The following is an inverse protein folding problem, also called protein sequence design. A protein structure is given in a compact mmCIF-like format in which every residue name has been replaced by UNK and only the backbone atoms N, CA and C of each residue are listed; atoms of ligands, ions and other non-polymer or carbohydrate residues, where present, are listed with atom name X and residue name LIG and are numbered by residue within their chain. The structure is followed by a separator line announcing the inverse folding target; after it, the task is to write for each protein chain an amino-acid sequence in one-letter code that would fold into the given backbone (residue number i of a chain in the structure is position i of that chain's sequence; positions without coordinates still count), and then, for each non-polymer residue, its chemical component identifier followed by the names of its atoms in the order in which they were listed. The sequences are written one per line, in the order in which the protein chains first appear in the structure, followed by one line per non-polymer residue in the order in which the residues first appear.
data_IF_116569702532
#
_entry.id   IF_116569702532
#
_cell.length_a   1.000
_cell.length_b   1.000
_cell.length_c   1.000
_cell.angle_alpha   90.00
_cell.angle_beta   90.00
_cell.angle_gamma   90.00
#
_symmetry.space_group_name_H-M   'P 1'
#
loop_
_entity.id
_entity.type
_entity.pdbx_description
1 polymer ?
#
# COMPACT_ATOMS: atom_id res chain seq x y z
N UNK A 1 36.72 -16.23 33.02
CA UNK A 1 35.95 -15.55 33.42
C UNK A 1 36.24 -13.84 32.39
N UNK A 2 34.71 -13.23 32.07
CA UNK A 2 34.23 -12.14 31.46
C UNK A 2 34.49 -12.38 30.14
N UNK A 3 32.80 -13.24 29.01
CA UNK A 3 31.81 -12.01 28.49
C UNK A 3 32.54 -10.73 27.89
N UNK A 4 32.27 -11.21 26.35
CA UNK A 4 31.17 -10.16 25.50
C UNK A 4 30.70 -10.47 24.37
N UNK A 5 29.48 -11.40 24.26
CA UNK A 5 28.85 -11.66 23.15
C UNK A 5 28.01 -10.12 22.46
N UNK A 6 29.26 -9.44 21.27
CA UNK A 6 28.40 -8.38 20.75
C UNK A 6 27.41 -9.11 19.63
N UNK A 7 26.15 -9.33 20.28
CA UNK A 7 25.15 -9.49 19.32
C UNK A 7 24.60 -8.22 18.75
N UNK A 8 24.57 -7.85 17.46
CA UNK A 8 23.91 -6.69 16.76
C UNK A 8 22.52 -7.45 16.44
N UNK A 9 21.70 -7.01 17.60
CA UNK A 9 20.45 -7.19 17.50
C UNK A 9 20.11 -6.50 16.19
N UNK A 10 20.60 -6.50 15.42
CA UNK A 10 19.66 -5.43 14.38
C UNK A 10 18.12 -5.64 14.10
N UNK A 11 16.86 -4.60 14.64
CA UNK A 11 15.91 -4.19 14.83
C UNK A 11 15.32 -4.78 13.30
N UNK A 12 15.03 -5.83 13.65
CA UNK A 12 14.00 -5.85 12.12
C UNK A 12 12.33 -5.78 12.67
N UNK A 13 12.16 -4.39 12.41
CA UNK A 13 11.07 -4.37 12.59
C UNK A 13 9.93 -5.11 11.64
N UNK A 14 9.48 -5.99 12.85
CA UNK A 14 8.40 -7.00 12.10
C UNK A 14 7.60 -5.78 11.37
N UNK A 15 7.75 -5.97 9.93
CA UNK A 15 6.74 -5.66 9.23
C UNK A 15 5.66 -6.41 9.05
N UNK A 16 4.48 -6.55 10.21
CA UNK A 16 3.12 -7.29 10.05
C UNK A 16 2.83 -7.31 8.25
N UNK A 17 2.06 -8.68 8.16
CA UNK A 17 1.47 -8.99 7.07
C UNK A 17 0.53 -7.66 6.27
N UNK A 18 0.18 -7.06 5.64
CA UNK A 18 -0.92 -5.78 5.45
C UNK A 18 -1.94 -7.09 5.29
N UNK A 19 -2.87 -5.87 6.40
CA UNK A 19 -4.53 -6.44 6.48
C UNK A 19 -5.21 -6.16 5.23
N UNK A 20 -5.79 -6.68 4.69
CA UNK A 20 -6.84 -6.56 3.09
C UNK A 20 -8.24 -6.29 4.23
N UNK A 21 -8.24 -4.86 3.94
CA UNK A 21 -9.91 -4.24 4.34
C UNK A 21 -10.91 -4.10 3.48
N UNK A 22 -10.17 -4.00 2.15
CA UNK A 22 -11.50 -4.04 1.01
C UNK A 22 -10.35 -4.66 -0.37
N UNK A 23 -11.33 -5.01 -1.25
CA UNK A 23 -11.33 -5.46 -2.62
C UNK A 23 -12.39 -5.26 -3.22
N UNK A 24 -12.45 -5.02 -4.78
CA UNK A 24 -13.24 -5.39 -5.81
C UNK A 24 -12.40 -5.17 -7.07
N UNK A 25 -13.01 -5.76 -7.98
CA UNK A 25 -12.96 -5.81 -9.50
C UNK A 25 -12.91 -4.21 -10.23
N UNK A 26 -12.34 -3.88 -10.81
CA UNK A 26 -12.58 -2.40 -11.65
C UNK A 26 -12.36 -3.19 -13.33
N UNK A 27 -13.38 -2.53 -13.33
CA UNK A 27 -13.68 -2.26 -14.99
C UNK A 27 -12.52 -2.17 -16.26
N UNK A 28 -12.18 -3.28 -17.10
CA UNK A 28 -11.49 -3.80 -17.49
C UNK A 28 -10.00 -4.94 -17.08
N UNK A 29 -10.77 -5.63 -16.21
CA UNK A 29 -9.98 -6.61 -15.47
C UNK A 29 -8.98 -6.67 -14.11
N UNK A 30 -9.10 -5.45 -13.88
CA UNK A 30 -8.07 -4.42 -12.54
C UNK A 30 -8.84 -5.26 -11.20
N UNK A 31 -7.70 -4.75 -10.66
CA UNK A 31 -8.64 -4.53 -8.86
C UNK A 31 -7.83 -3.52 -8.28
N UNK A 32 -9.44 -3.11 -7.44
CA UNK A 32 -8.65 -2.01 -6.48
C UNK A 32 -9.07 -2.97 -4.85
N UNK A 33 -7.92 -2.43 -3.98
CA UNK A 33 -7.81 -2.89 -2.75
C UNK A 33 -7.36 -2.03 -1.66
N UNK A 34 -7.66 -1.83 -0.22
CA UNK A 34 -7.46 -1.33 0.91
C UNK A 34 -6.45 -2.25 1.40
N UNK A 35 -5.35 -1.89 2.09
CA UNK A 35 -4.78 -2.28 2.93
C UNK A 35 -4.30 -1.52 4.02
N UNK A 36 -4.17 -2.42 5.09
CA UNK A 36 -4.00 -1.46 6.21
C UNK A 36 -2.16 -2.16 6.88
N UNK A 37 -1.57 -1.18 7.01
CA UNK A 37 -0.33 -1.92 7.32
C UNK A 37 -0.24 -1.12 8.65
N UNK A 38 -0.08 -2.55 10.27
CA UNK A 38 0.04 -1.98 11.46
C UNK A 38 1.50 -1.63 11.46
N UNK A 39 1.89 -0.20 11.71
CA UNK A 39 3.66 0.46 12.57
C UNK A 39 3.06 0.08 13.93
N UNK A 40 4.38 -0.11 14.56
CA UNK A 40 4.55 -0.04 16.06
C UNK A 40 4.33 1.40 16.76
N UNK A 41 3.67 2.04 15.89
CA UNK A 41 2.87 3.17 15.88
C UNK A 41 1.61 3.12 16.56
N UNK A 42 1.11 4.62 17.18
CA UNK A 42 -0.42 4.63 17.94
C UNK A 42 -1.48 4.57 16.44
N UNK A 43 -1.02 4.83 15.40
CA UNK A 43 -1.98 5.21 14.56
C UNK A 43 -1.55 4.34 13.32
N UNK A 44 -3.07 3.26 12.50
CA UNK A 44 -2.67 2.81 11.49
C UNK A 44 -2.81 3.64 10.14
N UNK A 45 -1.64 3.16 9.20
CA UNK A 45 -1.13 3.36 7.41
C UNK A 45 -2.06 2.70 7.09
N UNK A 46 -2.94 3.03 6.06
CA UNK A 46 -3.76 2.53 5.26
C UNK A 46 -3.72 2.85 4.07
N UNK A 47 -3.73 2.23 2.41
CA UNK A 47 -3.32 2.78 1.65
C UNK A 47 -3.79 1.83 0.31
N UNK A 48 -4.67 2.67 -0.40
CA UNK A 48 -5.43 2.48 -1.78
C UNK A 48 -4.59 2.03 -2.94
N UNK A 49 -3.84 0.29 -3.08
CA UNK A 49 -3.64 0.18 -4.61
C UNK A 49 -4.41 -0.53 -5.67
N UNK A 50 -3.83 -0.31 -7.12
CA UNK A 50 -4.56 -0.92 -8.16
C UNK A 50 -3.63 -1.67 -8.74
N UNK A 51 -4.06 -3.02 -9.12
CA UNK A 51 -3.34 -4.13 -10.29
C UNK A 51 -4.01 -3.97 -11.38
N UNK A 52 -3.57 -3.91 -12.34
CA UNK A 52 -3.93 -4.35 -13.66
C UNK A 52 -4.71 -5.68 -14.28
N UNK A 53 -4.47 -6.58 -13.60
CA UNK A 53 -4.64 -8.30 -13.67
C UNK A 53 -5.22 -8.35 -12.74
N UNK A 54 -6.20 -9.51 -12.30
CA UNK A 54 -6.34 -10.53 -11.82
C UNK A 54 -5.22 -11.52 -11.36
N UNK A 55 -4.44 -11.44 -12.52
CA UNK A 55 -3.00 -12.50 -12.89
C UNK A 55 -2.02 -11.89 -11.14
N UNK A 56 -1.61 -13.13 -9.88
CA UNK A 56 -0.93 -13.05 -9.09
C UNK A 56 0.69 -13.31 -9.24
N UNK A 57 0.41 -13.63 -10.60
CA UNK A 57 2.64 -13.87 -10.67
C UNK A 57 3.14 -12.89 -11.64
N UNK A 58 2.19 -11.75 -12.01
CA UNK A 58 3.37 -10.22 -11.97
C UNK A 58 3.70 -9.50 -11.03
N UNK A 59 4.14 -10.19 -9.67
CA UNK A 59 4.34 -9.14 -8.64
C UNK A 59 6.19 -9.21 -8.69
N UNK A 60 6.63 -10.14 -9.94
CA UNK A 60 8.08 -9.73 -10.50
C UNK A 60 8.70 -8.73 -10.37
N UNK A 61 8.87 -7.86 -9.60
CA UNK A 61 9.71 -6.37 -9.47
C UNK A 61 8.84 -5.45 -9.10
N UNK A 62 7.30 -5.42 -9.22
CA UNK A 62 6.83 -4.11 -9.37
C UNK A 62 6.16 -4.19 -8.57
N UNK A 63 6.16 -2.90 -7.98
CA UNK A 63 5.26 -2.61 -6.34
C UNK A 63 3.72 -1.84 -7.07
N UNK A 64 2.48 -2.55 -6.64
CA UNK A 64 1.29 -1.77 -7.30
C UNK A 64 1.40 -0.59 -7.11
N UNK A 65 0.54 0.21 -7.79
CA UNK A 65 0.17 2.14 -7.66
C UNK A 65 -0.40 2.07 -6.65
N UNK A 66 0.44 2.96 -5.07
CA UNK A 66 -0.50 3.62 -4.36
C UNK A 66 -0.83 4.74 -5.08
N UNK A 67 -2.33 4.57 -4.95
CA UNK A 67 -2.96 6.04 -5.63
C UNK A 67 -3.58 7.14 -4.25
N UNK A 68 -3.29 6.47 -3.00
CA UNK A 68 -3.74 7.12 -1.72
C UNK A 68 -3.50 6.49 -0.51
N UNK A 69 -3.17 7.27 0.50
CA UNK A 69 -3.05 6.94 2.01
C UNK A 69 -3.72 7.64 2.66
N UNK A 70 -3.83 6.92 3.87
CA UNK A 70 -4.49 8.07 5.32
C UNK A 70 -3.59 7.19 6.05
N UNK A 71 -3.35 7.88 7.61
CA UNK A 71 -3.20 7.99 8.73
C UNK A 71 -4.20 8.01 9.97
N UNK A 72 -4.65 7.40 10.42
CA UNK A 72 -5.70 7.14 11.40
C UNK A 72 -5.68 6.65 12.76
N UNK A 73 -6.48 6.49 13.76
CA UNK A 73 -6.59 6.04 14.85
C UNK A 73 -6.63 4.53 14.82
N UNK A 74 -7.06 4.09 13.99
CA UNK A 74 -7.81 2.68 13.80
C UNK A 74 -8.37 2.26 12.19
N UNK A 75 -7.81 1.45 12.33
CA UNK A 75 -8.32 0.27 10.85
C UNK A 75 -10.08 1.00 10.25
N UNK A 76 -10.61 1.25 11.26
CA UNK A 76 -12.14 1.71 10.61
C UNK A 76 -11.96 2.93 10.35
N UNK A 77 -11.23 3.87 10.77
CA UNK A 77 -11.06 5.37 10.38
C UNK A 77 -10.96 5.45 8.84
N UNK A 78 -9.42 4.70 9.01
CA UNK A 78 -8.72 4.49 7.73
C UNK A 78 -9.34 4.18 6.81
N UNK A 79 -9.99 3.03 6.76
CA UNK A 79 -10.84 2.35 5.60
C UNK A 79 -12.09 3.32 5.37
N UNK A 80 -13.04 4.27 6.35
CA UNK A 80 -14.15 4.92 6.28
C UNK A 80 -13.50 6.55 5.28
N UNK A 81 -12.20 6.57 5.37
CA UNK A 81 -11.69 7.87 4.43
C UNK A 81 -11.36 7.25 3.16
N UNK A 82 -10.88 6.10 3.06
CA UNK A 82 -10.16 5.28 1.77
C UNK A 82 -11.47 4.96 0.98
N UNK A 83 -12.29 4.42 1.73
CA UNK A 83 -13.86 3.61 0.74
C UNK A 83 -14.38 4.72 -0.32
N UNK A 84 -14.54 5.99 0.00
CA UNK A 84 -14.81 6.71 -1.10
C UNK A 84 -14.05 6.79 -1.94
N UNK A 85 -12.91 6.82 -2.21
CA UNK A 85 -12.06 6.84 -3.18
C UNK A 85 -12.30 5.20 -3.94
N UNK A 86 -11.97 4.66 -3.23
CA UNK A 86 -11.71 3.23 -3.67
C UNK A 86 -12.60 2.81 -4.23
N UNK A 87 -14.51 3.10 -3.59
CA UNK A 87 -15.33 3.01 -4.23
C UNK A 87 -16.14 3.40 -5.59
N UNK A 88 -15.44 4.36 -6.21
CA UNK A 88 -15.32 5.60 -6.92
C UNK A 88 -14.46 5.11 -8.04
N UNK A 89 -15.00 5.07 -9.66
CA UNK A 89 -14.13 4.28 -10.48
C UNK A 89 -13.60 5.77 -11.45
N UNK A 90 -14.16 6.89 -10.99
CA UNK A 90 -13.57 8.40 -11.77
C UNK A 90 -12.57 8.70 -10.57
N UNK A 91 -12.35 8.41 -9.33
CA UNK A 91 -11.58 8.42 -8.32
C UNK A 91 -10.23 7.78 -8.31
N UNK A 92 -10.64 6.71 -8.60
CA UNK A 92 -9.60 5.72 -8.67
C UNK A 92 -8.87 6.18 -10.05
N UNK A 93 -9.50 6.29 -10.78
CA UNK A 93 -8.79 6.40 -12.25
C UNK A 93 -8.03 8.17 -12.25
N UNK A 94 -8.58 8.56 -11.67
CA UNK A 94 -7.60 10.12 -11.32
C UNK A 94 -6.73 10.18 -10.84
N UNK A 95 -6.54 8.67 -9.68
CA UNK A 95 -5.40 8.69 -9.03
C UNK A 95 -4.67 7.90 -9.78
N UNK A 96 -4.70 6.85 -10.60
CA UNK A 96 -4.07 6.35 -11.32
C UNK A 96 -3.13 7.29 -12.52
N UNK A 97 -3.99 8.54 -13.05
CA UNK A 97 -3.03 9.42 -13.92
C UNK A 97 -2.04 10.10 -13.42
N UNK A 98 -2.45 10.76 -11.78
CA UNK A 98 -1.89 11.49 -11.17
C UNK A 98 -0.76 10.48 -10.64
N UNK A 99 -0.47 9.24 -10.41
CA UNK A 99 0.54 8.57 -10.39
C UNK A 99 1.46 8.29 -11.36
N UNK A 100 1.07 8.05 -12.31
CA UNK A 100 1.60 7.87 -13.74
C UNK A 100 2.33 9.20 -14.05
N UNK A 101 1.99 10.04 -13.73
CA UNK A 101 2.14 12.19 -13.97
C UNK A 101 3.44 12.08 -12.74
N UNK A 102 4.00 11.58 -12.10
CA UNK A 102 4.37 11.63 -10.85
C UNK A 102 6.08 10.87 -11.22
N UNK A 103 5.74 9.65 -11.79
CA UNK A 103 6.56 8.81 -11.92
C UNK A 103 7.69 9.25 -13.27
N UNK A 104 6.50 9.64 -14.22
CA UNK A 104 7.46 10.23 -15.18
C UNK A 104 8.21 11.55 -15.16
N UNK A 105 7.67 12.09 -13.98
CA UNK A 105 8.71 13.33 -13.99
C UNK A 105 9.90 13.00 -12.64
N UNK A 106 10.10 11.87 -12.43
CA UNK A 106 10.75 11.43 -11.83
C UNK A 106 11.96 10.28 -12.24
N UNK A 107 12.58 10.93 -13.27
CA UNK A 107 13.26 10.12 -13.96
C UNK A 107 14.06 8.84 -13.30
N UNK A 108 14.70 8.94 -12.20
CA UNK A 108 15.10 8.18 -11.43
C UNK A 108 14.44 7.35 -10.51
N UNK A 109 13.36 7.20 -10.47
CA UNK A 109 12.39 5.96 -9.71
C UNK A 109 12.07 5.24 -10.53
N UNK A 110 13.04 4.48 -11.60
CA UNK A 110 12.87 3.09 -12.07
C UNK A 110 13.58 2.34 -11.05
N UNK A 111 13.38 1.21 -11.09
CA UNK A 111 14.24 0.15 -10.07
C UNK A 111 15.14 -0.51 -11.30
#
# INVERSE_FOLDING_TARGET
MASDANETDGDQTKMEDPVLLYSRGLPGGGVVTIEAVSKETPEVIARISVERRIDPQRRDGHEPPVIAEAQAPTQSTAFKELYQIASDNVAVARGLIQWQARRRDDPEAEP
#
